data_IF_993974103538
#
_entry.id   IF_993974103538
#
_cell.length_a   1.000
_cell.length_b   1.000
_cell.length_c   1.000
_cell.angle_alpha   90.00
_cell.angle_beta   90.00
_cell.angle_gamma   90.00
#
_symmetry.space_group_name_H-M   'P 1'
#
loop_
_entity.id
_entity.type
_entity.pdbx_description
1 polymer ?
#
# COMPACT_ATOMS: atom_id res chain seq x y z
N UNK A 1 -18.77 -9.13 0.18
CA UNK A 1 -18.64 -8.61 1.56
C UNK A 1 -17.10 -7.25 1.65
N UNK A 2 -17.55 -6.39 2.37
CA UNK A 2 -16.38 -5.76 2.02
C UNK A 2 -15.62 -6.10 3.72
N UNK A 3 -14.23 -5.77 3.78
CA UNK A 3 -13.47 -6.13 4.74
C UNK A 3 -12.73 -4.97 4.72
N UNK A 4 -12.26 -4.07 6.11
CA UNK A 4 -11.63 -3.14 6.53
C UNK A 4 -10.21 -3.62 6.89
N UNK A 5 -9.12 -3.73 7.09
CA UNK A 5 -7.99 -3.89 7.56
C UNK A 5 -7.09 -2.61 8.14
N UNK A 6 -6.73 -2.54 9.18
CA UNK A 6 -6.70 -1.48 10.17
C UNK A 6 -4.84 -1.92 10.30
N UNK A 7 -4.03 -1.28 9.84
CA UNK A 7 -2.17 -1.44 10.11
C UNK A 7 -1.35 -0.90 9.17
N UNK A 8 -0.03 -0.62 9.40
CA UNK A 8 0.66 -0.38 8.48
C UNK A 8 0.63 -1.51 6.95
N UNK A 9 0.49 -0.71 6.05
CA UNK A 9 0.44 -1.32 4.72
C UNK A 9 1.79 -1.99 4.43
N UNK A 10 3.11 -1.38 4.54
CA UNK A 10 4.21 -2.55 4.40
C UNK A 10 4.10 -3.37 4.81
N UNK A 11 3.49 -3.82 6.60
CA UNK A 11 3.41 -5.54 7.07
C UNK A 11 2.15 -5.97 6.42
N UNK A 12 0.94 -5.59 6.66
CA UNK A 12 -0.29 -5.94 6.25
C UNK A 12 0.18 -6.53 4.30
N UNK A 13 0.78 -5.96 3.79
CA UNK A 13 0.75 -6.11 2.24
C UNK A 13 1.71 -7.70 2.50
N UNK A 14 2.43 -7.98 3.17
CA UNK A 14 3.19 -9.07 3.48
C UNK A 14 2.44 -10.39 3.24
N UNK A 15 1.33 -10.10 4.73
CA UNK A 15 0.41 -11.04 4.64
C UNK A 15 -0.40 -11.76 3.64
N UNK A 16 -0.51 -10.69 2.75
CA UNK A 16 -1.68 -10.90 1.29
C UNK A 16 -0.94 -12.06 0.35
N UNK A 17 -1.32 -13.10 -0.01
CA UNK A 17 -0.79 -13.76 -0.92
C UNK A 17 -0.56 -13.28 -1.94
N UNK A 18 0.19 -13.85 -3.12
CA UNK A 18 0.62 -13.03 -4.99
C UNK A 18 -0.45 -13.43 -5.64
N UNK A 19 -0.74 -12.40 -6.49
CA UNK A 19 -1.62 -12.73 -7.47
C UNK A 19 -3.24 -12.82 -6.90
N UNK A 20 -3.59 -12.10 -6.19
CA UNK A 20 -4.93 -12.22 -5.32
C UNK A 20 -5.24 -10.90 -5.54
N UNK A 21 -4.88 -9.86 -6.27
CA UNK A 21 -5.53 -8.64 -6.11
C UNK A 21 -6.07 -8.29 -7.57
N UNK A 22 -7.37 -7.81 -7.58
CA UNK A 22 -7.43 -7.37 -9.42
C UNK A 22 -7.48 -6.18 -9.17
N UNK A 23 -7.33 -4.91 -8.37
CA UNK A 23 -7.24 -3.51 -8.82
C UNK A 23 -6.49 -2.95 -7.53
N UNK A 24 -5.76 -2.09 -7.65
CA UNK A 24 -5.17 -1.20 -6.17
C UNK A 24 -5.14 -0.04 -6.98
N UNK A 25 -6.25 0.69 -5.82
CA UNK A 25 -6.10 2.36 -6.09
C UNK A 25 -5.38 2.72 -4.64
N UNK A 26 -4.81 3.47 -4.90
CA UNK A 26 -3.89 3.95 -3.93
C UNK A 26 -3.32 5.55 -3.83
N UNK A 27 -3.48 6.32 -3.01
CA UNK A 27 -3.27 7.84 -2.85
C UNK A 27 -2.14 7.72 -1.20
N UNK A 28 -1.08 7.14 -1.82
CA UNK A 28 -0.32 7.36 -0.97
C UNK A 28 0.48 8.94 -0.24
N UNK A 29 0.72 8.96 0.93
CA UNK A 29 1.33 10.27 1.59
C UNK A 29 2.61 10.90 0.24
N UNK A 30 2.27 12.26 0.04
CA UNK A 30 3.25 12.86 -0.60
C UNK A 30 4.24 13.53 -0.12
N UNK A 31 4.95 13.28 1.33
CA UNK A 31 5.99 13.81 2.10
C UNK A 31 5.65 15.33 1.70
N UNK A 32 4.34 16.19 1.93
CA UNK A 32 4.39 17.59 1.71
C UNK A 32 4.06 18.28 3.13
N UNK A 33 4.14 17.31 4.21
CA UNK A 33 3.77 17.59 5.37
C UNK A 33 2.67 18.62 5.59
N UNK A 34 1.97 18.62 5.18
CA UNK A 34 0.54 19.21 5.35
C UNK A 34 -0.35 19.01 6.90
N UNK A 35 -0.08 17.28 6.72
CA UNK A 35 -1.08 16.92 7.93
C UNK A 35 -0.38 16.71 9.47
N UNK A 36 1.02 17.65 9.35
CA UNK A 36 1.40 17.85 10.58
C UNK A 36 2.34 16.27 11.07
N UNK A 37 2.26 14.94 10.23
CA UNK A 37 2.03 13.85 10.64
C UNK A 37 3.35 12.97 10.47
N UNK A 38 4.07 11.99 11.25
CA UNK A 38 5.19 11.69 10.80
C UNK A 38 5.18 10.97 9.51
N UNK A 39 3.85 10.55 9.43
CA UNK A 39 4.20 9.45 7.96
C UNK A 39 3.57 10.21 7.00
N UNK A 40 3.82 11.65 6.87
CA UNK A 40 3.54 12.63 5.67
C UNK A 40 4.99 13.21 5.33
N UNK A 41 5.51 12.78 6.40
CA UNK A 41 7.09 13.58 6.25
C UNK A 41 7.97 12.88 5.24
N UNK A 42 7.69 11.92 4.92
CA UNK A 42 7.98 10.71 3.80
C UNK A 42 7.50 10.26 2.66
N UNK A 43 8.21 9.89 1.97
CA UNK A 43 7.33 9.26 0.44
C UNK A 43 7.04 7.51 1.17
N UNK A 44 6.63 6.66 0.00
CA UNK A 44 6.41 5.16 0.18
C UNK A 44 7.65 4.66 0.02
N UNK A 45 8.64 4.11 0.22
CA UNK A 45 9.58 3.10 -0.35
C UNK A 45 9.27 2.72 -1.48
N UNK A 46 10.21 1.99 -2.34
CA UNK A 46 9.86 1.54 -3.80
C UNK A 46 9.68 0.01 -3.09
N UNK A 47 10.28 -0.56 -2.54
CA UNK A 47 9.74 -1.99 -1.39
C UNK A 47 8.21 -1.57 -1.46
N UNK A 48 7.37 -0.44 -0.77
CA UNK A 48 5.93 -0.40 -1.13
C UNK A 48 5.45 -0.92 -1.99
N UNK A 49 5.52 -0.35 -3.15
CA UNK A 49 5.42 -0.59 -4.54
C UNK A 49 5.76 -1.86 -5.00
N UNK A 50 6.54 -2.63 -5.08
CA UNK A 50 6.56 -3.92 -5.47
C UNK A 50 5.96 -4.74 -4.11
N UNK A 51 5.66 -4.22 -3.19
CA UNK A 51 4.86 -5.33 -2.39
C UNK A 51 3.09 -5.34 -3.18
N UNK A 52 3.07 -3.83 -3.51
CA UNK A 52 2.23 -3.83 -4.28
C UNK A 52 1.80 -4.67 -5.53
N UNK A 53 2.79 -4.55 -6.33
CA UNK A 53 2.71 -5.19 -7.74
C UNK A 53 3.19 -6.85 -7.17
N UNK A 54 3.41 -7.32 -6.37
CA UNK A 54 3.39 -8.62 -5.76
C UNK A 54 2.10 -9.80 -5.59
N UNK A 55 1.34 -8.87 -5.29
CA UNK A 55 -0.21 -8.85 -4.94
C UNK A 55 -1.06 -8.44 -5.74
N UNK A 56 -1.12 -8.26 -6.98
CA UNK A 56 -1.68 -8.10 -8.25
C UNK A 56 -1.75 -9.10 -9.03
N UNK A 57 -2.80 -9.62 -9.65
CA UNK A 57 -2.79 -10.43 -10.36
C UNK A 57 -2.21 -10.30 -11.61
N UNK A 58 -1.82 -11.00 -12.48
CA UNK A 58 -1.05 -10.58 -13.64
C UNK A 58 -2.36 -10.38 -14.87
N UNK A 59 -1.78 -8.86 -15.11
CA UNK A 59 -3.11 -8.86 -16.32
C UNK A 59 -4.16 -7.54 -15.56
N UNK A 60 -3.36 -7.18 -13.96
CA UNK A 60 -4.50 -6.09 -13.17
C UNK A 60 -3.99 -4.87 -13.57
#
# INVERSE_FOLDING_TARGET
MLKLIQGDCNKIMRTIRRNTIDTIITDPPYAIKFMGKEWDYELPSVKCFKCMLRIAKPGA
#
